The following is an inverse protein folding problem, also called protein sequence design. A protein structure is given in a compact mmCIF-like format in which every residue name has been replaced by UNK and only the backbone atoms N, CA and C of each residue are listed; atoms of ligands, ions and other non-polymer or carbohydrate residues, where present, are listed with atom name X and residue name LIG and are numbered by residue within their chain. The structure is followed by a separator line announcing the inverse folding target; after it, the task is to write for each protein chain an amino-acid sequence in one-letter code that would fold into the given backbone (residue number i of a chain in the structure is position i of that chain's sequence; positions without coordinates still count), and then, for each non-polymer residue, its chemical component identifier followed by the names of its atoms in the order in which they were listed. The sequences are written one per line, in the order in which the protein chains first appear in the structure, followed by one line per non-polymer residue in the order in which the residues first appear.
data_IF_282999359579
#
_entry.id   IF_282999359579
#
_cell.length_a   1.000
_cell.length_b   1.000
_cell.length_c   1.000
_cell.angle_alpha   90.00
_cell.angle_beta   90.00
_cell.angle_gamma   90.00
#
_symmetry.space_group_name_H-M   'P 1'
#
loop_
_entity.id
_entity.type
_entity.pdbx_description
1 polymer ?
#
# COMPACT_ATOMS: atom_id res chain seq x y z
N UNK A 1 -24.82 -34.06 -13.17
CA UNK A 1 -25.12 -32.93 -13.65
C UNK A 1 -23.56 -33.11 -14.02
N UNK A 2 -22.46 -32.37 -14.89
CA UNK A 2 -21.34 -32.01 -15.03
C UNK A 2 -20.98 -30.71 -14.28
N UNK A 3 -20.57 -30.51 -13.55
CA UNK A 3 -20.20 -28.91 -12.42
C UNK A 3 -19.58 -28.77 -13.98
N UNK A 4 -20.46 -27.16 -14.33
CA UNK A 4 -19.72 -26.49 -15.03
C UNK A 4 -18.39 -25.96 -14.32
N UNK A 5 -17.12 -26.20 -15.64
CA UNK A 5 -15.97 -25.82 -15.00
C UNK A 5 -16.04 -23.89 -14.68
N UNK A 6 -15.82 -23.34 -13.88
CA UNK A 6 -16.14 -22.29 -13.21
C UNK A 6 -15.16 -21.58 -13.85
N UNK A 7 -15.32 -20.42 -14.54
CA UNK A 7 -14.59 -19.46 -14.76
C UNK A 7 -13.72 -18.79 -13.40
N UNK A 8 -12.46 -19.85 -13.25
CA UNK A 8 -11.69 -19.11 -12.29
C UNK A 8 -10.17 -18.09 -12.35
N UNK A 9 -10.24 -17.24 -11.62
CA UNK A 9 -9.06 -16.43 -11.70
C UNK A 9 -8.14 -16.44 -10.36
N UNK A 10 -7.29 -17.22 -10.29
CA UNK A 10 -6.18 -16.96 -9.17
C UNK A 10 -5.42 -15.64 -9.30
N UNK A 11 -5.52 -15.08 -8.23
CA UNK A 11 -4.59 -13.47 -8.01
C UNK A 11 -3.62 -13.71 -7.26
N UNK A 12 -2.21 -13.63 -7.61
CA UNK A 12 -1.07 -13.46 -6.71
C UNK A 12 -0.27 -12.40 -6.64
N UNK A 13 -0.33 -11.29 -5.97
CA UNK A 13 0.68 -10.59 -5.84
C UNK A 13 1.99 -10.68 -5.56
N UNK A 14 2.87 -10.79 -6.93
CA UNK A 14 4.15 -10.80 -7.53
C UNK A 14 4.21 -9.47 -7.93
N UNK A 15 5.21 -9.06 -6.84
CA UNK A 15 5.76 -7.72 -6.65
C UNK A 15 4.68 -6.37 -7.70
N UNK A 16 3.56 -5.93 -7.16
CA UNK A 16 2.71 -5.27 -7.98
C UNK A 16 3.00 -5.41 -9.11
N UNK A 17 2.88 -6.15 -9.65
CA UNK A 17 2.82 -6.27 -11.57
C UNK A 17 1.57 -6.67 -12.64
N UNK A 18 0.50 -6.42 -11.80
CA UNK A 18 -0.72 -6.58 -12.35
C UNK A 18 -1.14 -4.77 -13.35
N UNK A 19 -0.26 -4.77 -14.39
CA UNK A 19 -0.15 -3.18 -15.19
C UNK A 19 -1.19 -3.50 -15.75
N UNK A 20 -2.19 -2.90 -15.58
CA UNK A 20 -3.36 -2.32 -17.03
C UNK A 20 -4.08 -1.02 -16.58
N UNK A 21 -3.74 -0.75 -15.01
CA UNK A 21 -4.61 0.34 -14.50
C UNK A 21 -3.73 1.22 -13.74
N UNK A 22 -2.71 2.02 -14.47
CA UNK A 22 -1.56 2.97 -13.09
C UNK A 22 -2.40 4.34 -13.51
N UNK A 23 -3.48 4.69 -12.88
CA UNK A 23 -4.06 6.05 -12.89
C UNK A 23 -2.65 6.80 -12.54
N UNK A 24 -2.46 7.99 -12.89
CA UNK A 24 -1.59 8.89 -12.48
C UNK A 24 -1.88 10.14 -10.91
N UNK A 25 -1.50 9.90 -10.03
CA UNK A 25 -1.67 10.50 -8.80
C UNK A 25 -1.83 11.64 -8.97
N UNK A 26 -1.38 12.44 -10.48
CA UNK A 26 -1.53 14.11 -10.37
C UNK A 26 -3.01 14.31 -11.39
N UNK A 27 -2.73 13.80 -11.98
CA UNK A 27 -4.07 13.82 -12.69
C UNK A 27 -5.23 13.61 -12.00
N UNK A 28 -5.30 12.38 -10.98
CA UNK A 28 -6.75 12.18 -9.92
C UNK A 28 -6.82 13.11 -9.11
N UNK A 29 -5.21 13.78 -8.71
CA UNK A 29 -5.90 14.70 -7.32
C UNK A 29 -5.79 16.09 -7.83
N UNK A 30 -4.83 16.59 -9.12
CA UNK A 30 -4.52 17.58 -9.73
C UNK A 30 -3.18 18.46 -8.93
N UNK A 31 -2.90 18.78 -9.70
CA UNK A 31 -1.42 19.95 -9.09
C UNK A 31 -1.77 20.62 -8.14
N UNK A 32 -2.47 20.91 -7.92
CA UNK A 32 -2.74 22.47 -6.65
C UNK A 32 -2.95 21.75 -5.50
N UNK A 33 -3.69 20.83 -5.25
CA UNK A 33 -3.77 19.82 -4.22
C UNK A 33 -2.80 19.37 -3.93
N UNK A 34 -2.07 19.02 -4.76
CA UNK A 34 -0.47 17.90 -4.48
C UNK A 34 0.63 19.00 -3.96
N UNK A 35 0.86 20.08 -4.52
CA UNK A 35 1.53 21.39 -4.20
C UNK A 35 1.03 21.64 -2.97
N UNK A 36 -0.17 22.16 -2.36
CA UNK A 36 -0.50 21.94 -1.12
C UNK A 36 0.07 21.05 -0.10
N UNK A 37 0.11 19.67 -0.27
CA UNK A 37 0.31 19.17 0.71
C UNK A 37 1.70 18.77 0.57
N UNK A 38 2.49 19.28 -0.24
CA UNK A 38 3.75 18.37 -0.18
C UNK A 38 4.09 19.78 0.20
N UNK A 39 3.99 20.93 -0.06
CA UNK A 39 4.32 22.02 0.77
C UNK A 39 4.47 22.18 2.30
N UNK A 40 3.27 21.43 2.62
CA UNK A 40 3.22 21.21 4.07
C UNK A 40 3.89 20.19 4.61
N UNK A 41 4.17 19.42 3.72
CA UNK A 41 4.59 17.88 4.45
C UNK A 41 6.19 18.11 4.71
N UNK A 42 7.16 18.70 3.32
CA UNK A 42 8.17 19.78 3.61
C UNK A 42 8.32 20.55 4.59
N UNK A 43 7.70 21.63 4.98
CA UNK A 43 7.51 22.78 5.92
C UNK A 43 7.49 21.51 7.16
N UNK A 44 6.56 20.49 7.57
CA UNK A 44 6.26 19.52 8.96
C UNK A 44 7.55 18.86 9.32
N UNK A 45 8.34 18.29 7.62
CA UNK A 45 9.66 17.93 7.80
C UNK A 45 10.67 18.36 8.47
N UNK A 46 10.65 19.67 7.69
CA UNK A 46 11.80 20.93 8.13
C UNK A 46 11.70 21.30 9.75
N UNK A 47 10.79 20.99 10.24
CA UNK A 47 10.39 21.61 11.44
C UNK A 47 10.69 20.20 12.51
N UNK A 48 10.50 19.00 12.00
CA UNK A 48 10.91 17.62 12.83
C UNK A 48 12.17 17.77 13.54
N UNK A 49 12.18 17.45 14.87
CA UNK A 49 13.62 16.99 15.31
C UNK A 49 13.76 15.75 15.97
N UNK A 50 14.53 15.34 15.18
CA UNK A 50 14.76 14.09 15.20
C UNK A 50 16.41 13.67 14.82
N UNK A 51 17.18 12.79 15.44
CA UNK A 51 19.03 12.57 15.51
C UNK A 51 19.23 12.72 13.60
N UNK A 52 18.62 12.22 13.07
CA UNK A 52 19.28 12.15 11.46
C UNK A 52 18.21 12.65 10.28
N UNK A 53 18.65 13.28 9.72
CA UNK A 53 17.97 13.57 8.16
C UNK A 53 19.11 13.57 6.95
N UNK A 54 18.75 13.30 6.51
CA UNK A 54 19.52 12.72 4.45
C UNK A 54 18.48 13.33 3.81
N UNK A 55 17.93 12.68 2.67
CA UNK A 55 17.79 13.39 1.42
C UNK A 55 16.07 12.07 0.97
N UNK A 56 15.66 12.98 0.27
CA UNK A 56 14.73 12.22 -0.73
C UNK A 56 13.48 11.81 0.25
N UNK A 57 13.10 12.86 1.05
CA UNK A 57 11.78 12.85 2.32
C UNK A 57 10.64 12.85 1.67
N UNK A 58 10.24 12.83 -0.25
CA UNK A 58 9.22 12.69 -0.67
C UNK A 58 9.23 12.52 -1.79
N UNK A 59 9.43 10.88 -1.74
CA UNK A 59 9.38 10.35 -3.31
C UNK A 59 7.82 10.08 -4.08
N UNK A 60 7.85 10.40 -4.97
CA UNK A 60 6.73 11.13 -6.27
C UNK A 60 6.62 9.67 -7.12
N UNK A 61 5.63 8.69 -6.82
CA UNK A 61 5.55 7.56 -7.39
C UNK A 61 4.09 7.64 -8.36
N UNK A 62 4.12 6.59 -9.02
CA UNK A 62 2.76 6.91 -10.28
C UNK A 62 1.50 7.07 -9.56
N UNK A 63 1.32 6.72 -8.63
CA UNK A 63 0.08 5.96 -7.54
C UNK A 63 -0.09 6.22 -6.46
N UNK A 64 1.33 7.26 -5.93
CA UNK A 64 1.20 7.65 -4.64
C UNK A 64 2.65 8.27 -4.07
N UNK A 65 2.47 9.01 -3.13
CA UNK A 65 3.66 9.29 -2.57
C UNK A 65 4.45 8.77 -1.44
N UNK A 66 5.81 8.52 -1.67
CA UNK A 66 6.27 7.56 -0.23
C UNK A 66 7.27 9.23 0.41
N UNK A 67 6.50 8.83 1.95
CA UNK A 67 7.12 10.14 2.76
C UNK A 67 8.33 9.46 3.73
N UNK A 68 9.19 10.13 3.99
CA UNK A 68 10.24 9.42 4.57
C UNK A 68 10.73 10.49 5.70
N UNK A 69 10.51 10.93 7.41
CA UNK A 69 11.04 11.92 8.10
C UNK A 69 12.47 11.98 7.96
N UNK A 70 13.41 10.83 8.03
CA UNK A 70 15.05 10.71 8.02
C UNK A 70 15.42 10.48 6.39
N UNK A 71 14.35 10.70 5.70
CA UNK A 71 15.03 10.85 3.99
C UNK A 71 15.50 8.96 3.63
N UNK A 72 14.77 8.71 2.35
CA UNK A 72 15.55 7.62 1.83
C UNK A 72 16.21 7.40 1.38
N UNK A 73 17.46 8.37 1.47
CA UNK A 73 19.28 8.39 0.81
C UNK A 73 19.96 8.14 2.46
N UNK A 74 19.50 7.76 3.08
CA UNK A 74 20.07 7.01 4.68
C UNK A 74 20.37 5.49 4.64
N UNK A 75 21.64 5.51 5.06
CA UNK A 75 22.57 3.95 4.90
C UNK A 75 21.37 2.92 5.85
N UNK A 76 21.54 1.35 5.50
CA UNK A 76 20.37 0.52 6.59
C UNK A 76 20.62 0.92 8.10
N UNK A 77 22.14 0.69 8.58
CA UNK A 77 22.49 1.05 9.83
C UNK A 77 21.77 2.61 10.33
N UNK A 78 21.39 3.57 9.24
CA UNK A 78 20.35 4.92 9.66
C UNK A 78 18.79 4.33 9.79
N UNK A 79 18.62 3.03 9.01
CA UNK A 79 16.83 2.44 9.05
C UNK A 79 16.80 2.18 10.20
N UNK A 80 17.90 0.94 10.86
CA UNK A 80 17.77 0.70 11.50
C UNK A 80 17.56 1.13 13.00
N UNK A 81 18.09 2.14 12.65
CA UNK A 81 18.23 2.76 14.25
C UNK A 81 17.19 4.15 14.29
N UNK A 82 16.17 4.60 13.12
CA UNK A 82 15.24 5.37 12.60
C UNK A 82 14.51 4.48 13.31
N UNK A 83 14.15 3.13 12.97
CA UNK A 83 12.83 2.02 12.99
C UNK A 83 12.86 2.01 14.28
N UNK A 84 13.75 1.84 15.33
CA UNK A 84 13.95 1.77 17.16
C UNK A 84 13.27 3.14 17.41
N UNK A 85 14.33 4.14 16.68
CA UNK A 85 13.27 5.48 17.45
C UNK A 85 12.19 5.95 16.90
N UNK A 86 11.63 5.76 15.88
CA UNK A 86 10.20 5.60 15.50
C UNK A 86 9.54 4.61 16.33
N UNK A 87 9.74 3.76 16.91
CA UNK A 87 8.87 2.64 17.55
C UNK A 87 8.91 3.15 18.96
N UNK A 88 9.98 3.96 20.08
CA UNK A 88 9.98 4.51 20.88
C UNK A 88 9.16 6.35 20.87
N UNK A 89 9.80 7.34 19.72
CA UNK A 89 8.90 8.44 19.53
C UNK A 89 7.46 8.49 18.80
N UNK A 90 7.20 7.48 18.17
CA UNK A 90 6.16 7.63 17.54
C UNK A 90 6.04 8.62 16.32
N UNK A 91 7.17 9.01 15.79
CA UNK A 91 7.64 10.03 14.78
C UNK A 91 6.63 9.99 13.44
N UNK A 92 6.72 8.82 12.58
CA UNK A 92 5.55 8.28 11.77
C UNK A 92 4.13 8.45 12.48
N UNK A 93 3.73 7.87 13.17
CA UNK A 93 2.38 7.49 13.56
C UNK A 93 1.50 9.66 13.93
N UNK A 94 2.49 10.14 14.60
CA UNK A 94 2.06 11.48 14.84
C UNK A 94 1.93 12.33 13.55
N UNK A 95 3.24 12.37 12.34
CA UNK A 95 2.84 12.97 11.28
C UNK A 95 2.05 12.41 10.50
N UNK A 96 1.62 11.18 10.55
CA UNK A 96 0.36 11.06 9.48
C UNK A 96 -1.27 11.41 9.96
N UNK A 97 -1.25 11.90 11.85
CA UNK A 97 -2.44 12.10 12.45
C UNK A 97 -2.28 13.57 12.27
N UNK A 98 -0.69 14.58 12.11
CA UNK A 98 -1.24 15.56 11.71
C UNK A 98 -1.55 16.29 10.30
N UNK A 99 -1.24 15.18 9.24
CA UNK A 99 -1.36 15.35 7.92
C UNK A 99 -3.56 14.91 7.84
N UNK A 100 -3.50 14.08 8.33
CA UNK A 100 -4.82 13.56 7.99
C UNK A 100 -5.48 14.89 8.51
N UNK A 101 -5.20 15.35 9.62
CA UNK A 101 -6.02 16.18 10.29
C UNK A 101 -6.47 17.58 9.57
N UNK A 102 -4.97 18.13 8.90
CA UNK A 102 -4.57 19.06 7.94
C UNK A 102 -5.29 19.11 6.74
N UNK A 103 -5.67 17.66 6.16
CA UNK A 103 -6.21 17.34 4.75
C UNK A 103 -7.11 16.31 4.72
N UNK A 104 -8.57 16.46 5.27
CA UNK A 104 -9.14 15.78 5.22
C UNK A 104 -9.83 15.64 4.48
N UNK A 105 -10.27 16.66 3.42
CA UNK A 105 -11.05 16.61 2.16
C UNK A 105 -9.93 16.29 1.11
N UNK A 106 -9.29 15.48 1.13
CA UNK A 106 -8.31 14.83 -0.12
C UNK A 106 -8.62 13.62 0.06
N UNK A 107 -9.45 12.63 0.72
CA UNK A 107 -9.46 11.83 0.51
C UNK A 107 -8.23 10.56 0.69
N UNK A 108 -6.87 10.77 1.33
CA UNK A 108 -5.88 10.02 1.35
C UNK A 108 -6.18 8.81 2.23
N UNK A 109 -5.41 7.77 2.10
CA UNK A 109 -5.11 6.67 2.65
C UNK A 109 -3.70 7.04 3.26
N UNK A 110 -3.35 6.94 4.33
CA UNK A 110 -1.72 6.08 4.27
C UNK A 110 -1.53 5.19 5.15
N UNK A 111 -0.47 4.78 5.01
CA UNK A 111 -0.33 3.45 4.97
C UNK A 111 1.46 3.53 5.23
N UNK A 112 1.41 2.91 7.18
CA UNK A 112 2.89 3.06 7.64
C UNK A 112 3.61 1.94 7.26
N UNK A 113 4.55 1.89 6.86
CA UNK A 113 5.26 0.47 6.01
C UNK A 113 6.39 0.46 6.16
N UNK A 114 7.65 -1.03 6.44
CA UNK A 114 8.53 -1.01 6.43
C UNK A 114 9.23 0.01 7.44
N UNK A 115 10.90 0.32 7.57
CA UNK A 115 11.43 0.79 8.72
C UNK A 115 11.20 2.02 8.81
N UNK A 116 11.07 2.96 7.49
CA UNK A 116 11.71 4.88 7.18
C UNK A 116 10.54 5.72 7.15
N UNK A 117 9.37 4.75 6.65
CA UNK A 117 8.68 5.78 5.55
C UNK A 117 6.89 5.41 5.75
N UNK A 118 5.93 5.94 5.07
CA UNK A 118 4.93 5.74 4.93
C UNK A 118 4.45 6.24 3.41
N UNK A 119 3.09 5.88 3.24
CA UNK A 119 2.33 5.49 1.84
C UNK A 119 1.68 6.51 1.66
N UNK A 120 1.47 7.62 0.91
CA UNK A 120 -0.04 8.19 0.86
C UNK A 120 -0.41 8.30 -0.44
N UNK A 121 -1.55 7.91 -0.42
CA UNK A 121 -2.66 7.69 -1.86
C UNK A 121 -3.87 7.79 -1.89
N UNK A 122 -4.84 7.96 -3.13
CA UNK A 122 -6.06 8.28 -2.57
C UNK A 122 -6.53 6.85 -2.09
N UNK A 123 -7.86 6.95 -1.31
CA UNK A 123 -8.51 5.81 -0.89
C UNK A 123 -8.67 5.15 -1.70
N UNK A 124 -8.93 3.66 -1.67
CA UNK A 124 -9.47 3.01 -2.78
C UNK A 124 -8.39 2.22 -3.81
N UNK A 125 -7.05 3.42 -3.50
CA UNK A 125 -6.00 2.79 -4.16
C UNK A 125 -5.12 1.74 -4.14
N UNK A 126 -5.67 0.80 -2.64
CA UNK A 126 -5.14 -0.14 -2.29
C UNK A 126 -5.79 -1.54 -3.17
N UNK A 127 -5.14 -2.59 -2.73
CA UNK A 127 -4.82 -3.95 -4.05
C UNK A 127 -6.44 -4.27 -4.52
N UNK A 128 -7.46 -3.58 -3.67
CA UNK A 128 -8.99 -3.92 -4.12
C UNK A 128 -9.27 -3.19 -5.75
N UNK A 129 -8.35 -2.40 -5.90
CA UNK A 129 -8.64 -0.87 -7.06
C UNK A 129 -8.67 -1.72 -8.51
N UNK A 130 -7.72 -3.32 -8.36
CA UNK A 130 -7.68 -4.23 -9.47
C UNK A 130 -8.89 -5.23 -9.69
N UNK A 131 -9.76 -5.31 -8.85
CA UNK A 131 -11.44 -5.59 -9.17
C UNK A 131 -11.73 -4.65 -10.26
N UNK A 132 -12.03 -4.19 -10.15
CA UNK A 132 -12.47 -2.88 -11.00
C UNK A 132 -12.59 -3.08 -12.42
N UNK A 133 -11.53 -3.94 -12.92
CA UNK A 133 -11.01 -4.53 -14.25
C UNK A 133 -11.12 -5.54 -14.52
N UNK A 134 -11.52 -6.33 -13.23
CA UNK A 134 -12.27 -7.54 -13.24
C UNK A 134 -13.80 -7.97 -13.56
N UNK A 135 -14.38 -8.00 -14.83
CA UNK A 135 -15.59 -8.19 -14.68
C UNK A 135 -16.39 -9.20 -13.81
N UNK A 136 -17.66 -9.12 -13.17
CA UNK A 136 -18.76 -10.61 -12.87
C UNK A 136 -19.13 -11.12 -14.24
N UNK A 137 -18.83 -10.72 -15.56
CA UNK A 137 -19.49 -11.10 -16.76
C UNK A 137 -18.10 -12.27 -17.05
N UNK A 138 -16.88 -12.28 -16.81
CA UNK A 138 -15.88 -12.88 -16.75
C UNK A 138 -15.47 -14.11 -16.18
N UNK A 139 -15.56 -13.77 -14.54
CA UNK A 139 -15.40 -14.77 -13.83
C UNK A 139 -16.21 -15.10 -12.86
N UNK A 140 -16.48 -16.49 -12.33
CA UNK A 140 -17.52 -16.92 -11.33
C UNK A 140 -16.68 -16.85 -10.19
N UNK A 141 -15.72 -16.87 -9.54
CA UNK A 141 -14.70 -17.09 -8.82
C UNK A 141 -13.10 -16.30 -8.88
N UNK A 142 -12.95 -15.83 -7.86
CA UNK A 142 -11.58 -14.91 -8.32
C UNK A 142 -11.25 -15.29 -6.61
N UNK A 143 -10.02 -15.96 -6.54
CA UNK A 143 -9.21 -16.09 -5.56
C UNK A 143 -7.93 -15.29 -5.43
N UNK A 144 -7.63 -15.24 -3.91
CA UNK A 144 -6.52 -14.00 -3.86
C UNK A 144 -5.68 -14.95 -2.95
N UNK A 145 -4.36 -14.91 -3.07
CA UNK A 145 -3.45 -15.16 -1.93
C UNK A 145 -2.40 -14.04 -1.30
N UNK A 146 -2.16 -13.73 -0.60
CA UNK A 146 -1.47 -13.41 0.46
C UNK A 146 -0.95 -13.39 1.41
N UNK A 147 0.16 -12.38 1.71
CA UNK A 147 1.18 -13.23 3.28
C UNK A 147 0.49 -12.12 4.23
N UNK A 148 0.03 -10.95 3.46
CA UNK A 148 -0.06 -9.57 5.02
C UNK A 148 -1.44 -9.25 5.01
N UNK A 149 -2.59 -10.31 5.42
CA UNK A 149 -3.50 -10.66 4.91
C UNK A 149 -4.33 -10.29 6.20
N UNK A 150 -3.34 -9.82 7.74
CA UNK A 150 -4.06 -8.93 9.10
C UNK A 150 -3.94 -7.64 8.81
N UNK A 151 -4.69 -7.03 9.48
CA UNK A 151 -5.24 -5.79 9.84
C UNK A 151 -4.06 -4.49 9.61
N UNK A 152 -4.29 -3.92 8.68
CA UNK A 152 -3.16 -2.87 8.38
C UNK A 152 -2.26 -3.75 7.70
N UNK A 153 -1.98 -5.13 7.41
CA UNK A 153 -1.12 -5.37 6.04
C UNK A 153 -1.38 -5.06 4.67
N UNK A 154 -0.82 -5.02 3.96
CA UNK A 154 -1.28 -4.23 2.69
C UNK A 154 -1.66 -5.40 1.40
N UNK A 155 -2.03 -7.07 1.90
CA UNK A 155 -2.97 -7.31 1.69
C UNK A 155 -4.69 -7.59 1.95
N UNK A 156 -5.04 -7.20 2.93
CA UNK A 156 -6.06 -7.43 4.24
C UNK A 156 -7.54 -6.72 3.18
N UNK A 157 -6.95 -5.38 2.48
CA UNK A 157 -8.56 -4.71 2.11
C UNK A 157 -9.01 -5.82 0.87
N UNK A 158 -7.83 -6.29 0.06
CA UNK A 158 -8.67 -7.04 -1.10
C UNK A 158 -8.58 -8.59 -0.35
N UNK A 159 -7.72 -9.12 0.06
CA UNK A 159 -8.23 -10.98 1.26
C UNK A 159 -9.91 -10.55 1.48
N UNK A 160 -10.20 -9.55 1.96
CA UNK A 160 -11.44 -10.18 2.94
C UNK A 160 -12.65 -9.28 1.91
N UNK A 161 -12.59 -8.74 0.52
CA UNK A 161 -12.94 -8.36 -0.80
C UNK A 161 -13.95 -9.06 -0.60
N UNK A 162 -15.48 -8.98 -0.74
CA UNK A 162 -16.60 -9.94 -0.82
C UNK A 162 -16.60 -10.50 -2.39
N UNK A 163 -16.00 -9.75 -3.60
CA UNK A 163 -15.52 -10.32 -4.87
C UNK A 163 -14.49 -11.26 -4.59
N UNK A 164 -13.80 -11.78 -3.35
CA UNK A 164 -12.68 -12.54 -3.66
C UNK A 164 -12.88 -13.81 -2.21
N UNK A 165 -12.09 -14.75 -3.20
CA UNK A 165 -12.20 -16.18 -1.84
C UNK A 165 -10.96 -15.93 -1.56
N UNK A 166 -10.26 -15.69 -0.40
CA UNK A 166 -9.11 -15.12 0.03
C UNK A 166 -8.37 -16.18 1.35
N UNK A 167 -7.25 -16.15 0.66
CA UNK A 167 -6.19 -17.63 1.21
C UNK A 167 -5.19 -16.83 1.73
N UNK A 168 -4.87 -17.22 2.95
CA UNK A 168 -4.09 -16.22 3.75
C UNK A 168 -2.35 -17.58 3.73
N UNK A 169 -0.97 -16.95 3.22
CA UNK A 169 -0.39 -17.81 3.26
C UNK A 169 0.80 -17.59 3.74
N UNK A 170 1.48 -17.85 3.99
CA UNK A 170 3.29 -17.53 4.55
C UNK A 170 4.44 -18.18 3.81
N UNK A 171 4.45 -18.60 2.47
CA UNK A 171 5.58 -18.73 1.70
C UNK A 171 4.93 -19.23 0.23
N UNK A 172 6.08 -18.88 -0.88
CA UNK A 172 5.36 -19.80 -1.46
C UNK A 172 5.12 -21.21 -2.26
N UNK A 173 5.96 -21.72 -1.17
CA UNK A 173 5.56 -23.18 -1.44
C UNK A 173 4.15 -23.16 -0.53
N UNK A 174 3.35 -22.93 0.41
CA UNK A 174 2.65 -22.89 1.45
C UNK A 174 1.31 -21.83 0.06
N UNK A 175 1.68 -21.18 -0.95
CA UNK A 175 0.96 -21.03 -2.06
C UNK A 175 0.68 -22.20 -2.93
N UNK A 176 1.49 -23.14 -3.59
CA UNK A 176 1.87 -23.96 -4.20
C UNK A 176 1.00 -25.23 -3.77
N UNK A 177 1.43 -25.74 -2.75
CA UNK A 177 0.38 -26.17 -1.66
C UNK A 177 -0.60 -25.98 -1.62
N UNK A 178 -1.50 -25.01 -1.59
CA UNK A 178 -2.91 -24.65 -2.11
C UNK A 178 -3.58 -24.39 -3.25
N UNK A 179 -2.71 -24.07 -4.03
CA UNK A 179 -3.08 -24.79 -5.62
C UNK A 179 -3.49 -25.83 -5.77
N UNK A 180 -2.74 -26.76 -5.71
CA UNK A 180 -3.07 -28.54 -5.99
C UNK A 180 -3.84 -28.86 -5.30
N UNK A 181 -4.37 -28.74 -4.14
CA UNK A 181 -4.97 -28.32 -3.57
C UNK A 181 -6.50 -28.13 -3.47
N UNK A 182 -6.70 -26.78 -4.51
CA UNK A 182 -7.87 -26.19 -5.01
C UNK A 182 -8.50 -26.25 -6.34
N UNK A 183 -7.74 -26.90 -6.72
CA UNK A 183 -7.53 -26.82 -8.51
C UNK A 183 -6.64 -28.11 -8.76
N UNK A 184 -6.69 -29.65 -8.79
CA UNK A 184 -6.35 -30.99 -8.52
C UNK A 184 -6.71 -31.32 -10.21
#
# INVERSE_FOLDING_TARGET
MAKANPRILALFDVDGTLTAARKSLKEFIGNDKLNKFINFTLLYIANLDIPVKRGTFIEFRQGMLNVSPIGRNCSQEERDDFEKYDHIHQVRSKMVNVLRAQFPDYNFTYSIGGQISFDVFPTGWDKTYCLKFLSSADYDEIHFFGDKTHVGGNDYEIFVHDRTIGHAVKSPEDTMRLLDELFP
#
